data_IF_747933111067
#
_entry.id   IF_747933111067
#
_cell.length_a   1.000
_cell.length_b   1.000
_cell.length_c   1.000
_cell.angle_alpha   90.00
_cell.angle_beta   90.00
_cell.angle_gamma   90.00
#
_symmetry.space_group_name_H-M   'P 1'
#
loop_
_entity.id
_entity.type
_entity.pdbx_description
1 polymer ?
#
# COMPACT_ATOMS: atom_id res chain seq x y z
N UNK A 1 -10.09 -0.48 -4.34
CA UNK A 1 -10.70 0.75 -3.37
C UNK A 1 -12.27 1.22 -4.01
N UNK A 2 -12.20 1.04 -5.87
CA UNK A 2 -13.22 1.24 -6.08
C UNK A 2 -14.36 0.57 -5.97
N UNK A 3 -14.62 -0.69 -5.27
CA UNK A 3 -15.64 -1.31 -4.96
C UNK A 3 -15.72 -1.26 -3.73
N UNK A 4 -15.37 -0.76 -2.48
CA UNK A 4 -15.21 -0.50 -1.36
C UNK A 4 -15.91 0.54 -0.71
N UNK A 5 -15.09 1.87 -1.99
CA UNK A 5 -15.32 3.84 -1.49
C UNK A 5 -17.39 3.54 -2.07
N UNK A 6 -18.26 4.17 -1.16
CA UNK A 6 -19.31 4.23 -1.54
C UNK A 6 -19.88 5.14 -2.72
N UNK A 7 -18.96 6.45 -3.13
CA UNK A 7 -19.15 7.09 -3.97
C UNK A 7 -18.89 6.85 -5.17
N UNK A 8 -18.52 5.90 -5.45
CA UNK A 8 -17.67 4.70 -6.50
C UNK A 8 -18.38 3.46 -6.94
N UNK A 9 -18.80 2.99 -6.24
CA UNK A 9 -19.76 1.48 -5.97
C UNK A 9 -20.88 1.69 -5.84
N UNK A 10 -21.70 2.09 -6.85
CA UNK A 10 -23.18 2.28 -6.86
C UNK A 10 -23.98 1.66 -7.33
N UNK A 11 -23.33 0.32 -6.99
CA UNK A 11 -24.41 -1.22 -7.14
C UNK A 11 -25.57 -0.96 -6.30
N UNK A 12 -26.67 -1.67 -6.89
CA UNK A 12 -27.75 -1.88 -6.09
C UNK A 12 -27.77 -3.55 -5.81
N UNK A 13 -26.93 -4.62 -6.38
CA UNK A 13 -27.36 -6.23 -5.90
C UNK A 13 -26.25 -5.98 -5.03
N UNK A 14 -26.19 -7.47 -4.66
CA UNK A 14 -25.32 -8.03 -3.90
C UNK A 14 -23.68 -7.63 -3.61
N UNK A 15 -23.42 -6.49 -4.51
CA UNK A 15 -21.77 -5.73 -4.24
C UNK A 15 -21.88 -4.69 -3.77
N UNK A 16 -23.11 -4.31 -3.66
CA UNK A 16 -23.18 -2.47 -3.59
C UNK A 16 -23.77 -2.57 -2.33
N UNK A 17 -24.12 -1.07 -1.86
CA UNK A 17 -24.89 -0.58 -0.87
C UNK A 17 -23.87 -0.32 0.78
N UNK A 18 -24.21 -1.67 1.82
CA UNK A 18 -23.00 -1.24 2.96
C UNK A 18 -22.06 -1.84 2.66
N UNK A 19 -20.96 -1.67 3.69
CA UNK A 19 -19.29 -2.03 3.41
C UNK A 19 -19.26 -3.55 3.48
N UNK A 20 -19.87 -4.52 4.17
CA UNK A 20 -20.37 -5.90 3.88
C UNK A 20 -20.24 -6.50 2.78
N UNK A 21 -21.22 -5.75 2.11
CA UNK A 21 -21.57 -6.28 0.33
C UNK A 21 -20.31 -5.42 -0.82
N UNK A 22 -19.71 -3.87 -0.26
CA UNK A 22 -19.24 -3.65 -0.67
C UNK A 22 -17.81 -4.20 -1.13
N UNK A 23 -17.40 -4.69 0.26
CA UNK A 23 -16.21 -5.85 0.34
C UNK A 23 -16.37 -7.18 -0.27
N UNK A 24 -17.65 -7.68 -0.51
CA UNK A 24 -17.64 -8.81 -1.15
C UNK A 24 -16.54 -9.45 -2.57
N UNK A 25 -16.84 -8.19 -3.56
CA UNK A 25 -15.96 -8.43 -4.55
C UNK A 25 -14.16 -8.83 -4.07
N UNK A 26 -13.83 -8.02 -3.16
CA UNK A 26 -12.50 -8.29 -3.09
C UNK A 26 -12.11 -9.82 -2.40
N UNK A 27 -13.26 -9.78 -1.67
CA UNK A 27 -13.39 -11.24 -0.20
C UNK A 27 -13.17 -12.41 -1.46
N UNK A 28 -14.03 -12.55 -2.30
CA UNK A 28 -14.10 -13.48 -2.91
C UNK A 28 -13.07 -13.71 -4.07
N UNK A 29 -12.09 -12.75 -4.70
CA UNK A 29 -11.24 -12.54 -5.42
C UNK A 29 -9.88 -12.56 -4.91
N UNK A 30 -9.95 -12.70 -3.33
CA UNK A 30 -8.84 -12.95 -2.58
C UNK A 30 -9.06 -14.60 -2.27
N UNK A 31 -10.23 -15.06 -1.71
CA UNK A 31 -10.18 -16.46 -1.35
C UNK A 31 -10.34 -17.41 -3.09
N UNK A 32 -10.46 -16.61 -4.19
CA UNK A 32 -10.31 -17.72 -5.11
C UNK A 32 -8.73 -17.99 -5.53
N UNK A 33 -8.07 -16.38 -5.47
CA UNK A 33 -6.63 -16.46 -5.64
C UNK A 33 -6.01 -17.40 -4.49
N UNK A 34 -6.24 -17.48 -3.05
CA UNK A 34 -5.84 -18.46 -1.96
C UNK A 34 -6.02 -19.80 -2.46
N UNK A 35 -7.14 -19.92 -3.04
CA UNK A 35 -7.67 -21.50 -3.57
C UNK A 35 -6.71 -22.13 -4.68
N UNK A 36 -6.51 -20.92 -5.49
CA UNK A 36 -5.88 -21.14 -6.92
C UNK A 36 -4.77 -21.51 -6.45
N UNK A 37 -3.43 -20.42 -5.56
CA UNK A 37 -2.36 -20.85 -5.91
C UNK A 37 -1.67 -21.13 -4.43
N UNK A 38 -2.37 -20.77 -2.86
CA UNK A 38 -2.44 -21.06 -1.69
C UNK A 38 -1.54 -19.44 -1.14
N UNK A 39 -2.45 -19.62 -0.14
CA UNK A 39 -2.50 -18.35 0.86
C UNK A 39 -1.28 -17.78 1.17
N UNK A 40 -0.16 -18.60 1.13
CA UNK A 40 1.57 -18.16 1.37
C UNK A 40 1.74 -17.21 -0.13
N UNK A 41 1.18 -17.13 -0.91
CA UNK A 41 1.79 -16.83 -2.59
C UNK A 41 0.69 -15.22 -2.51
N UNK A 42 -0.11 -15.15 -1.77
CA UNK A 42 -0.84 -14.06 -2.27
C UNK A 42 -0.40 -12.73 -1.04
N UNK A 43 -0.46 -11.73 -1.55
CA UNK A 43 -0.74 -10.52 -0.91
C UNK A 43 -1.79 -9.33 -1.41
N UNK A 44 -2.33 -9.03 -0.60
CA UNK A 44 -3.03 -7.50 -1.11
C UNK A 44 -2.79 -6.02 -0.40
N UNK A 45 -2.89 -5.24 -1.62
CA UNK A 45 -2.58 -3.81 -0.90
C UNK A 45 -4.38 -2.96 -0.72
N UNK A 46 -4.44 -2.24 0.41
CA UNK A 46 -5.31 -1.17 0.37
C UNK A 46 -4.64 0.27 0.96
N UNK A 47 -5.67 1.51 0.18
CA UNK A 47 -5.02 2.72 0.79
C UNK A 47 -6.23 3.30 1.36
N UNK A 48 -6.60 2.79 3.12
CA UNK A 48 -7.71 3.23 3.54
C UNK A 48 -7.78 5.06 3.69
N UNK A 49 -8.58 5.73 2.67
CA UNK A 49 -9.59 7.19 3.24
C UNK A 49 -8.06 7.98 2.18
N UNK A 50 -7.57 6.96 0.94
CA UNK A 50 -6.82 7.88 -0.18
C UNK A 50 -8.02 8.19 -1.21
N UNK A 51 -8.17 9.74 -1.25
CA UNK A 51 -9.17 10.47 -2.38
C UNK A 51 -8.53 10.41 -4.00
N UNK A 52 -7.22 9.69 -4.17
CA UNK A 52 -7.16 9.75 -5.36
C UNK A 52 -8.02 9.25 -6.76
N UNK A 53 -8.24 9.88 -7.88
CA UNK A 53 -9.07 9.41 -8.81
C UNK A 53 -10.44 9.52 -8.25
N UNK A 54 -11.00 10.80 -7.31
CA UNK A 54 -11.90 10.91 -6.69
C UNK A 54 -12.76 9.87 -5.88
N UNK A 55 -11.75 8.92 -5.54
CA UNK A 55 -12.41 8.04 -4.37
C UNK A 55 -12.35 8.61 -3.40
N UNK A 56 -13.93 8.45 -2.44
CA UNK A 56 -14.18 8.77 -1.29
C UNK A 56 -15.46 8.02 -0.84
N UNK A 57 -14.46 7.35 0.57
CA UNK A 57 -15.41 6.74 1.09
C UNK A 57 -15.69 7.51 2.64
N UNK A 58 -17.13 7.92 2.97
CA UNK A 58 -17.26 8.78 4.09
C UNK A 58 -16.95 8.06 5.51
N UNK A 59 -16.91 6.76 5.40
CA UNK A 59 -16.34 5.86 7.02
C UNK A 59 -15.64 4.81 5.95
N UNK A 60 -14.01 5.48 5.89
CA UNK A 60 -13.29 4.68 5.17
C UNK A 60 -12.59 3.55 6.83
N UNK A 61 -13.04 3.88 8.13
CA UNK A 61 -12.47 2.85 9.24
C UNK A 61 -13.38 1.71 9.01
N UNK A 62 -14.68 1.99 8.92
CA UNK A 62 -16.07 0.72 8.78
C UNK A 62 -15.70 0.11 7.85
N UNK A 63 -16.00 0.67 6.27
CA UNK A 63 -15.22 -0.86 5.07
C UNK A 63 -13.79 -0.40 5.50
N UNK A 64 -12.50 -0.53 6.01
CA UNK A 64 -11.83 -1.16 6.23
C UNK A 64 -11.74 -2.30 7.19
N UNK A 65 -12.26 -2.10 8.08
CA UNK A 65 -12.41 -2.98 8.88
C UNK A 65 -13.29 -4.21 9.17
N UNK A 66 -14.71 -3.83 7.87
CA UNK A 66 -15.30 -4.94 7.99
C UNK A 66 -14.43 -5.82 6.21
N UNK A 67 -13.51 -5.06 5.75
CA UNK A 67 -12.71 -6.12 4.94
C UNK A 67 -11.87 -6.95 5.37
N UNK A 68 -11.14 -6.52 5.99
CA UNK A 68 -9.83 -7.25 6.92
C UNK A 68 -10.52 -8.55 7.95
N UNK A 69 -11.37 -8.11 8.75
CA UNK A 69 -11.95 -9.01 9.48
C UNK A 69 -12.29 -10.07 8.45
N UNK A 70 -13.12 -10.21 7.52
CA UNK A 70 -13.82 -10.83 6.57
C UNK A 70 -12.48 -11.68 6.17
N UNK A 71 -11.25 -11.40 5.62
CA UNK A 71 -10.33 -11.83 5.07
C UNK A 71 -9.29 -12.74 6.10
N UNK A 72 -9.04 -12.15 7.22
CA UNK A 72 -8.21 -12.74 7.87
C UNK A 72 -7.62 -13.92 8.21
N UNK A 73 -8.98 -14.87 7.87
CA UNK A 73 -8.44 -16.11 7.85
C UNK A 73 -8.19 -16.53 6.93
N UNK A 74 -7.91 -16.00 5.57
CA UNK A 74 -7.16 -16.31 4.94
C UNK A 74 -5.81 -16.76 4.66
N UNK A 75 -5.19 -15.91 5.72
CA UNK A 75 -4.04 -16.15 6.26
C UNK A 75 -2.51 -15.80 5.36
N UNK A 76 -3.18 -14.38 4.29
CA UNK A 76 -2.65 -14.08 3.49
C UNK A 76 -0.99 -13.91 3.26
N UNK A 77 0.34 -14.04 2.47
CA UNK A 77 1.11 -13.60 2.41
C UNK A 77 1.62 -12.24 3.48
N UNK A 78 0.88 -11.37 3.29
CA UNK A 78 1.08 -10.00 3.20
C UNK A 78 0.31 -9.07 3.09
N UNK A 79 -0.18 -7.85 3.95
CA UNK A 79 -1.12 -6.55 3.52
C UNK A 79 -0.10 -5.86 3.13
N UNK A 80 -0.49 -4.55 2.39
CA UNK A 80 0.53 -3.92 2.11
C UNK A 80 -0.47 -2.58 2.46
N UNK A 81 0.14 -1.68 2.81
CA UNK A 81 -0.79 -0.71 3.41
C UNK A 81 -0.34 0.85 3.24
N UNK A 82 -1.30 1.80 2.54
CA UNK A 82 -0.78 3.23 2.32
C UNK A 82 -1.36 3.99 3.19
N UNK A 83 -0.80 4.89 3.95
CA UNK A 83 -1.07 6.12 4.68
C UNK A 83 -2.02 6.55 4.19
N UNK A 84 -3.28 7.33 4.95
CA UNK A 84 -3.54 8.45 4.59
C UNK A 84 -3.12 9.60 4.19
N UNK A 85 -3.71 10.38 2.79
CA UNK A 85 -2.55 11.46 2.82
C UNK A 85 -2.70 12.62 3.70
N UNK A 86 -3.83 13.03 3.96
CA UNK A 86 -4.18 13.77 5.41
C UNK A 86 -3.64 13.60 7.21
N UNK A 87 -3.38 12.53 7.06
CA UNK A 87 -3.23 11.61 8.45
C UNK A 87 -4.63 12.11 9.26
N UNK A 88 -5.49 11.83 9.15
CA UNK A 88 -6.47 11.84 9.63
C UNK A 88 -6.95 10.62 10.15
N UNK A 89 -6.80 9.28 9.63
CA UNK A 89 -6.75 7.73 9.52
C UNK A 89 -4.92 7.18 9.94
N UNK A 90 -4.93 7.01 10.60
CA UNK A 90 -3.98 6.06 11.34
C UNK A 90 -4.50 4.47 10.58
N UNK A 91 -4.07 4.54 9.01
CA UNK A 91 -4.37 3.47 8.23
C UNK A 91 -3.19 2.28 8.83
N UNK A 92 -2.55 2.69 9.36
CA UNK A 92 -1.40 1.35 9.65
C UNK A 92 -1.89 0.66 11.33
N UNK A 93 -2.21 1.48 12.13
CA UNK A 93 -2.80 0.87 13.42
C UNK A 93 -4.15 0.41 12.72
N UNK A 94 -4.88 0.83 12.03
CA UNK A 94 -6.05 0.19 11.56
C UNK A 94 -5.92 -1.08 11.37
N UNK A 95 -5.10 -1.10 10.21
CA UNK A 95 -4.55 -2.53 9.84
C UNK A 95 -3.75 -3.32 10.91
N UNK A 96 -2.86 -3.13 11.35
CA UNK A 96 -2.40 -3.79 12.56
C UNK A 96 -3.41 -4.20 13.37
N UNK A 97 -4.98 -3.94 13.79
CA UNK A 97 -5.68 -3.98 14.85
C UNK A 97 -6.41 -5.53 14.42
N UNK A 98 -7.11 -5.47 12.79
CA UNK A 98 -7.68 -6.31 12.32
C UNK A 98 -7.25 -7.15 11.31
N UNK A 99 -5.79 -7.37 11.41
CA UNK A 99 -5.28 -8.41 10.36
C UNK A 99 -4.17 -8.72 10.82
N UNK A 100 -3.55 -10.32 10.78
CA UNK A 100 -2.51 -10.68 11.46
C UNK A 100 -1.45 -11.09 10.94
N UNK A 101 -1.67 -10.78 9.74
CA UNK A 101 -0.31 -11.00 8.57
C UNK A 101 0.54 -9.84 8.60
N UNK A 102 2.08 -10.31 7.86
CA UNK A 102 3.07 -9.44 7.43
C UNK A 102 2.28 -8.24 7.05
N UNK A 103 2.58 -7.18 7.78
CA UNK A 103 1.74 -5.89 7.49
C UNK A 103 3.36 -4.77 6.75
N UNK A 104 2.77 -4.28 5.63
CA UNK A 104 4.40 -3.60 4.69
C UNK A 104 3.25 -2.27 4.22
N UNK A 105 4.29 -1.31 4.89
CA UNK A 105 3.84 0.07 4.92
C UNK A 105 4.35 0.69 4.27
N UNK A 106 3.77 1.74 3.37
CA UNK A 106 4.02 2.65 2.47
C UNK A 106 3.58 4.14 2.53
N UNK A 107 4.21 4.99 2.08
CA UNK A 107 3.92 6.65 1.92
C UNK A 107 4.23 7.54 2.86
N UNK A 108 5.47 8.28 2.39
CA UNK A 108 5.61 9.71 3.28
C UNK A 108 7.26 9.11 4.20
N UNK A 109 7.78 8.09 3.81
CA UNK A 109 9.05 7.65 4.35
C UNK A 109 10.22 7.81 3.65
N UNK A 110 11.03 8.22 4.66
CA UNK A 110 12.76 8.24 4.47
C UNK A 110 13.30 7.27 5.40
N UNK A 111 14.43 7.27 4.63
CA UNK A 111 15.68 6.10 4.97
C UNK A 111 15.11 5.63 6.60
N UNK A 112 15.69 6.98 7.55
CA UNK A 112 15.64 7.28 8.73
C UNK A 112 13.64 6.74 9.31
N UNK A 113 13.53 7.64 8.87
CA UNK A 113 12.03 7.44 9.51
C UNK A 113 11.27 6.40 9.34
N UNK A 114 11.65 5.31 8.13
CA UNK A 114 10.67 3.96 7.92
C UNK A 114 11.49 3.20 8.88
N UNK A 115 13.03 3.31 9.32
CA UNK A 115 13.74 2.67 10.10
C UNK A 115 13.15 2.52 11.49
N UNK A 116 12.79 4.04 12.11
CA UNK A 116 11.84 4.50 13.13
C UNK A 116 10.68 3.51 13.53
N UNK A 117 9.85 3.63 11.86
CA UNK A 117 8.68 2.68 12.41
C UNK A 117 8.63 1.66 12.55
N UNK A 118 9.57 0.74 11.62
CA UNK A 118 10.08 -0.40 11.82
C UNK A 118 10.37 -0.58 13.79
N UNK A 119 11.31 -0.06 14.25
CA UNK A 119 11.35 -0.40 15.20
C UNK A 119 10.26 -0.04 16.67
N UNK A 120 9.38 0.74 16.33
CA UNK A 120 8.07 1.02 16.48
C UNK A 120 6.97 0.35 16.39
N UNK A 121 7.06 -0.67 15.83
CA UNK A 121 6.41 -1.98 15.60
C UNK A 121 5.06 -1.55 14.84
N UNK A 122 4.97 -0.30 13.82
CA UNK A 122 4.12 -0.10 12.96
C UNK A 122 3.87 -0.54 11.61
N UNK A 123 4.59 -1.47 11.53
CA UNK A 123 5.11 -2.54 10.18
C UNK A 123 5.99 -3.02 10.57
N UNK A 124 6.21 -4.72 9.54
CA UNK A 124 7.25 -5.35 9.56
C UNK A 124 7.98 -5.09 8.09
N UNK A 125 7.61 -4.29 7.15
CA UNK A 125 8.49 -3.81 6.38
C UNK A 125 7.63 -2.59 5.84
N UNK A 126 8.74 -1.70 5.07
CA UNK A 126 8.36 -0.49 4.30
C UNK A 126 8.75 -0.39 2.72
N UNK A 127 7.78 -0.16 2.67
CA UNK A 127 8.49 -0.25 0.94
C UNK A 127 8.67 1.09 0.19
N UNK A 128 9.18 1.44 -1.19
CA UNK A 128 9.85 2.47 -1.12
C UNK A 128 9.07 2.86 -2.91
N UNK A 129 8.80 3.85 -3.11
CA UNK A 129 8.61 3.74 -4.53
C UNK A 129 8.86 4.92 -5.48
N UNK A 130 8.90 5.96 -4.75
CA UNK A 130 9.74 7.21 -6.26
C UNK A 130 10.98 6.93 -5.63
N UNK A 131 11.29 6.90 -4.09
CA UNK A 131 12.91 6.98 -4.10
C UNK A 131 13.86 5.40 -4.80
N UNK A 132 13.31 4.17 -4.92
CA UNK A 132 13.70 3.44 -6.14
C UNK A 132 13.57 3.91 -7.89
N UNK A 133 12.45 4.77 -7.93
CA UNK A 133 12.68 5.65 -9.29
C UNK A 133 13.82 6.25 -9.57
N UNK A 134 14.38 6.55 -8.29
CA UNK A 134 15.60 7.70 -8.84
C UNK A 134 16.98 7.33 -8.54
N UNK A 135 16.78 5.72 -7.76
CA UNK A 135 17.78 5.10 -7.24
C UNK A 135 17.76 3.75 -7.92
N UNK A 136 18.12 3.21 -8.62
CA UNK A 136 18.57 1.76 -8.91
C UNK A 136 18.88 1.08 -7.88
N UNK A 137 19.58 1.35 -7.09
CA UNK A 137 20.94 0.48 -5.86
C UNK A 137 20.06 1.69 -4.57
N UNK A 138 19.19 1.54 -4.39
CA UNK A 138 18.42 1.94 -3.06
C UNK A 138 18.82 1.10 -2.21
N UNK A 139 18.98 0.69 -1.90
CA UNK A 139 19.01 -1.00 -0.93
C UNK A 139 20.61 -0.41 -0.46
N UNK A 140 21.77 -0.64 -1.06
CA UNK A 140 22.66 -0.50 -0.79
C UNK A 140 23.17 0.80 -0.32
N UNK A 141 22.30 1.71 -1.24
CA UNK A 141 23.04 3.53 -0.42
C UNK A 141 21.99 3.39 0.74
N UNK A 142 20.73 2.93 1.28
CA UNK A 142 20.78 3.01 2.21
C UNK A 142 21.42 2.35 3.43
N UNK A 143 22.03 0.84 3.28
CA UNK A 143 22.83 0.20 4.15
C UNK A 143 24.30 0.78 4.51
N UNK A 144 24.81 1.47 3.15
CA UNK A 144 25.98 2.37 2.90
C UNK A 144 25.86 3.49 3.60
N UNK A 145 24.90 4.37 3.66
CA UNK A 145 24.52 5.55 3.86
C UNK A 145 24.68 6.74 3.00
N UNK A 146 24.79 6.20 1.57
CA UNK A 146 24.74 7.01 0.68
C UNK A 146 23.86 8.01 0.48
N UNK A 147 24.01 8.71 -0.12
CA UNK A 147 23.17 10.19 -0.72
C UNK A 147 22.15 9.51 -1.55
N UNK A 148 20.81 9.95 -1.48
CA UNK A 148 19.74 9.32 -2.51
C UNK A 148 20.22 10.79 -3.73
N UNK A 149 19.81 10.46 -4.66
CA UNK A 149 19.12 11.18 -5.49
C UNK A 149 17.45 11.26 -5.63
N UNK A 150 17.57 12.94 -6.03
CA UNK A 150 15.93 12.88 -5.83
C UNK A 150 15.50 12.47 -7.21
N UNK A 151 14.08 12.70 -6.99
CA UNK A 151 13.15 12.17 -8.56
C UNK A 151 12.64 13.39 -9.02
N UNK A 152 12.61 13.49 -10.39
CA UNK A 152 12.28 14.56 -11.00
C UNK A 152 10.57 14.20 -10.81
N UNK A 153 9.46 15.05 -10.39
CA UNK A 153 8.30 14.74 -10.53
C UNK A 153 7.46 15.33 -12.06
N UNK A 154 8.14 16.02 -12.85
CA UNK A 154 7.68 16.24 -14.20
C UNK A 154 7.87 15.23 -14.83
N UNK A 155 8.86 14.15 -14.67
CA UNK A 155 9.12 12.75 -15.54
C UNK A 155 8.23 11.77 -15.12
N UNK A 156 7.75 11.38 -13.97
CA UNK A 156 6.74 10.41 -13.10
C UNK A 156 5.73 10.20 -14.37
N UNK A 157 5.47 9.05 -14.69
CA UNK A 157 4.55 8.73 -15.42
C UNK A 157 4.52 8.97 -16.76
N UNK A 158 5.49 9.46 -17.86
CA UNK A 158 5.94 10.00 -18.85
C UNK A 158 6.47 9.25 -19.27
N UNK A 159 6.06 8.74 -20.88
CA UNK A 159 6.15 7.93 -21.81
C UNK A 159 8.19 8.03 -22.00
N UNK A 160 9.08 6.83 -22.31
CA UNK A 160 10.57 6.88 -22.63
C UNK A 160 11.03 6.71 -21.47
N UNK A 161 12.13 6.63 -21.36
CA UNK A 161 13.66 6.42 -20.56
C UNK A 161 13.61 7.52 -19.90
N UNK A 162 13.45 8.53 -19.59
CA UNK A 162 14.10 10.02 -19.00
C UNK A 162 13.41 9.97 -17.60
N UNK A 163 14.36 10.36 -16.60
CA UNK A 163 13.57 10.20 -15.81
C UNK A 163 13.45 9.03 -14.90
N UNK A 164 12.96 8.03 -15.85
CA UNK A 164 12.67 6.93 -15.19
C UNK A 164 13.63 5.32 -15.01
N UNK A 165 14.43 5.48 -16.00
CA UNK A 165 15.85 4.01 -16.53
C UNK A 165 16.68 4.75 -16.61
N UNK A 166 17.14 5.71 -16.72
CA UNK A 166 18.51 6.83 -16.42
C UNK A 166 19.20 6.92 -15.56
N UNK A 167 18.47 6.89 -14.36
CA UNK A 167 18.97 7.48 -13.07
C UNK A 167 20.45 6.49 -12.75
N UNK A 168 21.67 7.03 -12.68
CA UNK A 168 22.59 5.73 -12.54
C UNK A 168 22.68 5.51 -10.65
N UNK A 169 23.46 4.22 -10.85
CA UNK A 169 23.75 3.87 -9.61
C UNK A 169 24.87 4.82 -8.47
N UNK A 170 24.65 4.93 -7.68
CA UNK A 170 26.15 5.30 -7.10
C UNK A 170 27.47 5.12 -7.01
N UNK A 171 28.01 5.99 -7.30
CA UNK A 171 29.45 5.75 -7.39
C UNK A 171 30.45 6.79 -6.29
N UNK A 172 31.22 6.09 -5.83
CA UNK A 172 32.19 6.89 -4.87
C UNK A 172 33.13 8.05 -5.71
N UNK A 173 32.60 9.05 -5.19
CA UNK A 173 33.64 10.69 -5.79
C UNK A 173 33.31 11.14 -7.33
N UNK A 174 31.91 10.50 -7.48
CA UNK A 174 30.84 11.56 -8.41
C UNK A 174 30.01 12.75 -8.33
#
# INVERSE_FOLDING_TARGET
>A
MQFLASNTNLRTDGYGGDATRRARFVIETLEALVDAIGAGRVGFRICPGNPFNDVYDPDPIDSTRTLLEAVRGLRCAYLHVIAAPDRSLDAFALARRHHDTALIINDGFEPATARDAIVALRGDAVSFGRHYVSNPDLVERIAGGHPLAAFDRRTLYTPGAKGYTDYPNWQPNS
#
